data_IF_969941868210
#
_entry.id   IF_969941868210
#
_cell.length_a   1.000
_cell.length_b   1.000
_cell.length_c   1.000
_cell.angle_alpha   90.00
_cell.angle_beta   90.00
_cell.angle_gamma   90.00
#
_symmetry.space_group_name_H-M   'P 1'
#
loop_
_entity.id
_entity.type
_entity.pdbx_description
1 polymer ?
#
# COMPACT_ATOMS: atom_id res chain seq x y z
N UNK A 1 9.54 7.50 -16.82
CA UNK A 1 10.00 6.95 -15.09
C UNK A 1 8.34 7.55 -13.91
N UNK A 2 7.57 8.37 -14.16
CA UNK A 2 6.50 8.78 -13.40
C UNK A 2 5.49 7.20 -13.27
N UNK A 3 5.29 6.64 -14.99
CA UNK A 3 4.08 6.09 -15.10
C UNK A 3 4.85 4.63 -14.16
N UNK A 4 6.27 4.06 -14.17
CA UNK A 4 6.73 3.31 -13.44
C UNK A 4 6.59 3.66 -11.87
N UNK A 5 6.57 4.74 -11.40
CA UNK A 5 6.71 5.46 -10.22
C UNK A 5 5.00 5.21 -9.73
N UNK A 6 4.19 5.73 -10.22
CA UNK A 6 2.83 5.38 -10.33
C UNK A 6 2.64 3.50 -9.68
N UNK A 7 3.41 2.62 -10.70
CA UNK A 7 3.27 1.11 -10.81
C UNK A 7 3.64 1.22 -9.14
N UNK A 8 4.66 1.44 -9.13
CA UNK A 8 5.45 1.04 -8.34
C UNK A 8 4.93 1.31 -6.84
N UNK A 9 4.17 2.04 -6.76
CA UNK A 9 3.39 2.58 -5.54
C UNK A 9 1.77 1.68 -5.71
N UNK A 10 1.72 1.53 -6.84
CA UNK A 10 0.32 0.68 -6.53
C UNK A 10 0.47 -0.52 -6.10
N UNK A 11 1.45 -1.48 -6.74
CA UNK A 11 1.82 -2.87 -6.53
C UNK A 11 2.29 -2.49 -4.71
N UNK A 12 3.11 -1.94 -4.72
CA UNK A 12 3.85 -1.81 -3.31
C UNK A 12 2.39 -1.55 -2.09
N UNK A 13 1.81 -1.08 -2.14
CA UNK A 13 0.48 -0.60 -1.81
C UNK A 13 -0.58 -1.71 -1.22
N UNK A 14 -0.20 -3.14 -2.40
CA UNK A 14 -1.52 -4.09 -2.20
C UNK A 14 -0.03 -5.30 -1.61
N UNK A 15 1.27 -4.52 -1.55
CA UNK A 15 2.22 -5.87 -1.06
C UNK A 15 2.06 -6.33 0.46
N UNK A 16 1.70 -5.04 0.99
CA UNK A 16 1.53 -5.48 2.63
C UNK A 16 0.50 -6.45 2.86
N UNK A 17 -0.87 -6.21 2.36
CA UNK A 17 -1.90 -7.14 2.94
C UNK A 17 -2.16 -8.40 2.56
N UNK A 18 -1.28 -8.59 0.79
CA UNK A 18 -0.99 -9.58 0.36
C UNK A 18 -0.05 -10.74 1.47
N UNK A 19 0.98 -9.84 1.74
CA UNK A 19 1.84 -10.72 2.72
C UNK A 19 1.50 -11.03 4.07
N UNK A 20 0.94 -10.70 4.61
CA UNK A 20 -0.02 -10.96 5.51
C UNK A 20 -0.88 -11.60 5.26
N UNK A 21 -1.53 -11.65 4.04
CA UNK A 21 -2.56 -13.05 4.16
C UNK A 21 -2.21 -13.91 3.98
N UNK A 22 -0.87 -14.49 3.28
CA UNK A 22 -0.05 -15.47 2.49
C UNK A 22 0.40 -15.94 4.21
N UNK A 23 0.50 -15.18 4.64
CA UNK A 23 1.54 -15.98 5.87
C UNK A 23 0.52 -16.47 6.72
N UNK A 24 -0.93 -16.12 7.01
CA UNK A 24 -1.89 -16.64 7.50
C UNK A 24 -2.30 -17.94 6.51
N UNK A 25 -2.37 -18.57 5.69
CA UNK A 25 -2.65 -19.22 4.59
C UNK A 25 -1.32 -20.48 4.70
N UNK A 26 0.01 -20.05 4.84
CA UNK A 26 1.15 -21.07 4.76
C UNK A 26 1.52 -21.14 6.15
N UNK A 27 1.31 -20.68 7.24
CA UNK A 27 2.22 -21.07 8.49
C UNK A 27 1.17 -21.45 9.51
N UNK A 28 1.22 -22.83 10.01
CA UNK A 28 0.49 -23.18 11.26
C UNK A 28 0.55 -21.73 12.37
N UNK A 29 -1.03 -22.09 13.25
CA UNK A 29 -1.12 -20.86 14.24
C UNK A 29 -0.06 -20.49 15.18
N UNK A 30 0.63 -21.36 15.34
CA UNK A 30 1.98 -21.34 16.62
C UNK A 30 3.09 -20.90 16.27
N UNK A 31 3.18 -20.54 15.12
CA UNK A 31 4.48 -19.88 14.15
C UNK A 31 4.00 -18.77 13.88
N UNK A 32 2.88 -18.27 13.78
CA UNK A 32 2.32 -16.44 13.23
C UNK A 32 2.86 -15.53 13.67
N UNK A 33 2.70 -15.87 15.20
CA UNK A 33 3.50 -14.25 16.07
C UNK A 33 4.85 -14.31 15.46
N UNK A 34 5.51 -15.06 15.65
CA UNK A 34 7.15 -15.24 15.15
C UNK A 34 7.20 -14.55 13.61
N UNK A 35 6.64 -15.21 12.89
CA UNK A 35 6.69 -14.48 11.71
C UNK A 35 6.50 -12.98 11.55
N UNK A 36 5.18 -12.66 12.21
CA UNK A 36 4.32 -11.40 11.96
C UNK A 36 5.49 -10.51 12.97
N UNK A 37 5.86 -10.97 13.94
CA UNK A 37 7.07 -10.08 14.55
C UNK A 37 8.04 -9.03 13.88
N UNK A 38 8.58 -10.64 12.96
CA UNK A 38 10.02 -10.48 11.62
C UNK A 38 9.64 -9.50 10.97
N UNK A 39 8.43 -9.85 10.31
CA UNK A 39 7.66 -8.68 9.39
C UNK A 39 7.15 -7.82 9.88
N UNK A 40 7.57 -7.33 11.13
CA UNK A 40 7.00 -5.68 11.65
C UNK A 40 8.44 -5.58 11.70
N UNK A 41 9.49 -6.12 12.03
CA UNK A 41 10.67 -5.37 12.34
C UNK A 41 11.41 -5.11 10.75
N UNK A 42 10.89 -5.60 9.75
CA UNK A 42 11.53 -5.51 8.47
C UNK A 42 10.51 -4.13 8.01
N UNK A 43 9.21 -4.06 8.12
CA UNK A 43 8.62 -3.12 8.02
C UNK A 43 8.49 -1.86 8.76
N UNK A 44 9.23 -1.99 9.73
CA UNK A 44 10.09 -0.13 10.70
C UNK A 44 11.28 -0.24 10.61
N UNK A 45 12.08 -0.96 10.05
CA UNK A 45 13.77 -0.62 9.83
C UNK A 45 13.82 -0.44 8.50
N UNK A 46 13.34 -0.85 7.24
CA UNK A 46 13.26 -0.26 6.11
C UNK A 46 13.24 1.18 6.29
N UNK A 47 11.72 1.74 6.43
CA UNK A 47 12.03 3.29 6.61
C UNK A 47 13.26 3.93 7.12
N UNK A 48 14.11 3.38 8.19
CA UNK A 48 14.72 3.84 9.14
C UNK A 48 16.06 3.99 8.34
N UNK A 49 16.15 2.73 7.59
CA UNK A 49 17.28 2.62 6.77
C UNK A 49 17.23 3.41 5.24
N UNK A 50 16.05 3.54 4.48
CA UNK A 50 16.54 3.71 3.26
C UNK A 50 16.79 5.23 3.12
N UNK A 51 16.34 6.55 4.21
CA UNK A 51 16.86 7.83 3.94
C UNK A 51 18.47 7.89 4.10
N UNK A 52 18.72 7.01 4.77
CA UNK A 52 20.35 7.11 5.36
C UNK A 52 21.01 6.18 4.41
N UNK A 53 20.67 5.01 3.65
CA UNK A 53 21.32 4.66 2.51
C UNK A 53 21.27 5.64 0.99
N UNK A 54 19.53 5.96 1.04
CA UNK A 54 19.76 7.12 -0.33
C UNK A 54 20.58 8.21 -0.12
N UNK A 55 20.89 8.88 0.84
CA UNK A 55 21.92 9.75 0.85
C UNK A 55 23.12 9.59 0.58
N UNK A 56 23.37 8.57 0.85
CA UNK A 56 24.96 8.08 1.28
C UNK A 56 25.09 7.66 -0.81
N UNK A 57 24.66 7.46 -1.11
CA UNK A 57 24.35 6.59 -2.54
C UNK A 57 24.55 7.61 -3.49
N UNK A 58 23.39 8.72 -3.13
CA UNK A 58 23.77 9.71 -3.88
C UNK A 58 24.51 10.77 -3.85
N UNK A 59 25.17 10.89 -2.32
CA UNK A 59 26.37 11.51 -2.66
C UNK A 59 27.77 10.93 -3.13
N UNK A 60 28.11 9.75 -3.56
CA UNK A 60 29.16 9.27 -4.50
C UNK A 60 28.83 8.42 -5.44
N UNK A 61 27.41 8.50 -5.92
CA UNK A 61 26.98 7.85 -7.43
C UNK A 61 25.98 8.73 -7.84
N UNK A 62 25.58 9.89 -8.04
CA UNK A 62 24.77 10.29 -8.26
C UNK A 62 23.07 10.02 -8.32
N UNK A 63 22.25 10.85 -7.62
CA UNK A 63 20.69 10.54 -7.71
C UNK A 63 20.34 9.56 -8.49
N UNK A 64 20.92 9.51 -9.61
CA UNK A 64 20.03 8.03 -10.89
C UNK A 64 20.42 7.07 -9.83
N UNK A 65 21.30 6.18 -9.26
CA UNK A 65 21.43 5.29 -8.62
C UNK A 65 20.49 4.93 -7.53
N UNK A 66 19.79 5.64 -6.86
CA UNK A 66 18.90 5.63 -5.90
C UNK A 66 17.60 4.90 -6.92
N UNK A 67 17.36 5.07 -7.93
CA UNK A 67 16.41 4.46 -8.89
C UNK A 67 16.64 2.97 -9.24
N UNK A 68 17.93 2.68 -9.65
CA UNK A 68 18.73 1.59 -10.21
C UNK A 68 18.73 0.64 -8.51
N UNK A 69 18.69 1.00 -7.35
CA UNK A 69 18.84 0.51 -6.03
C UNK A 69 17.82 -0.90 -6.06
N UNK A 70 16.48 -0.03 -6.93
CA UNK A 70 15.11 -1.21 -6.40
C UNK A 70 15.07 -2.28 -7.68
N UNK A 71 15.95 -2.33 -8.72
CA UNK A 71 16.56 -3.08 -9.54
C UNK A 71 17.24 -4.25 -9.51
N UNK A 72 18.02 -4.53 -8.23
CA UNK A 72 18.91 -5.70 -8.33
C UNK A 72 18.05 -5.89 -7.01
N UNK A 73 17.29 -6.18 -5.91
CA UNK A 73 16.07 -6.50 -4.93
C UNK A 73 15.07 -7.18 -5.83
N UNK A 74 14.87 -6.08 -6.89
CA UNK A 74 13.26 -6.59 -7.81
C UNK A 74 13.74 -7.76 -8.81
N UNK A 75 14.69 -7.85 -9.11
CA UNK A 75 15.20 -8.97 -9.97
C UNK A 75 15.38 -10.00 -8.94
N UNK A 76 16.33 -10.15 -8.22
CA UNK A 76 16.20 -11.49 -7.25
C UNK A 76 14.89 -12.09 -6.67
N UNK A 77 13.94 -10.93 -6.05
CA UNK A 77 12.65 -11.42 -6.40
C UNK A 77 11.43 -12.15 -7.20
N UNK A 78 12.24 -11.22 -7.93
CA UNK A 78 10.75 -12.37 -9.44
C UNK A 78 12.07 -13.44 -9.74
N UNK A 79 13.17 -13.70 -9.89
CA UNK A 79 13.75 -14.77 -10.14
C UNK A 79 13.38 -15.82 -9.21
N UNK A 80 13.34 -15.94 -7.69
CA UNK A 80 13.19 -16.72 -6.57
C UNK A 80 11.76 -16.84 -6.80
N UNK A 81 10.39 -15.85 -6.61
CA UNK A 81 9.22 -16.29 -7.61
C UNK A 81 9.24 -16.97 -8.85
N UNK A 82 9.54 -16.81 -9.76
CA UNK A 82 9.51 -17.62 -10.96
C UNK A 82 9.90 -19.09 -10.98
N UNK A 83 11.14 -19.26 -10.08
CA UNK A 83 11.88 -20.40 -9.91
C UNK A 83 11.36 -21.62 -9.06
N UNK A 84 10.52 -20.93 -7.94
CA UNK A 84 9.58 -21.39 -6.57
C UNK A 84 8.39 -20.97 -6.29
N UNK A 85 7.67 -20.40 -7.08
CA UNK A 85 6.81 -19.95 -7.17
C UNK A 85 5.54 -21.33 -7.38
N UNK A 86 5.37 -21.73 -6.23
CA UNK A 86 4.02 -22.66 -6.83
C UNK A 86 2.60 -22.15 -6.50
N UNK A 87 2.18 -21.38 -7.88
CA UNK A 87 0.55 -21.04 -8.29
C UNK A 87 -0.35 -21.82 -8.01
N UNK A 88 -1.16 -21.56 -7.25
CA UNK A 88 -2.74 -22.45 -6.81
C UNK A 88 -3.31 -22.01 -8.33
N UNK A 89 -4.12 -22.62 -8.72
CA UNK A 89 -5.19 -22.25 -9.80
C UNK A 89 -6.21 -20.85 -9.15
N UNK A 90 -6.00 -19.74 -10.35
CA UNK A 90 -6.64 -18.91 -10.00
C UNK A 90 -8.39 -19.22 -9.92
N UNK A 91 -8.98 -18.88 -8.58
CA UNK A 91 -10.22 -19.07 -8.57
C UNK A 91 -11.08 -17.86 -8.75
N UNK A 92 -11.54 -17.99 -10.34
CA UNK A 92 -12.39 -16.96 -10.73
C UNK A 92 -13.82 -16.59 -9.76
N UNK A 93 -14.18 -17.33 -9.32
CA UNK A 93 -15.53 -17.08 -8.25
C UNK A 93 -15.32 -16.45 -7.44
N UNK A 94 -14.47 -16.06 -6.97
CA UNK A 94 -13.86 -14.95 -5.85
C UNK A 94 -14.21 -13.45 -5.88
N UNK A 95 -13.57 -13.09 -7.85
CA UNK A 95 -13.82 -11.90 -8.27
C UNK A 95 -15.51 -11.71 -8.26
N UNK A 96 -16.55 -12.65 -8.32
CA UNK A 96 -17.96 -12.10 -8.59
C UNK A 96 -18.43 -11.41 -7.02
N UNK A 97 -17.69 -11.83 -5.88
CA UNK A 97 -18.18 -11.46 -4.86
C UNK A 97 -17.35 -10.22 -4.62
N UNK A 98 -16.26 -9.41 -5.25
CA UNK A 98 -14.71 -8.48 -5.24
C UNK A 98 -15.82 -7.12 -5.16
N UNK A 99 -15.89 -6.31 -4.04
CA UNK A 99 -16.47 -5.28 -4.11
C UNK A 99 -15.42 -4.05 -4.60
N UNK A 100 -15.57 -4.15 -5.80
CA UNK A 100 -14.76 -2.73 -6.54
C UNK A 100 -15.12 -1.43 -6.62
N UNK A 101 -16.21 -1.08 -5.93
CA UNK A 101 -16.65 0.14 -5.80
C UNK A 101 -16.35 0.90 -4.60
N UNK A 102 -16.61 -0.33 -3.54
CA UNK A 102 -16.05 0.03 -2.19
C UNK A 102 -14.32 0.52 -2.04
N UNK A 103 -13.77 -0.31 -3.06
CA UNK A 103 -12.24 -0.01 -3.15
C UNK A 103 -11.99 1.06 -3.92
N UNK A 104 -13.11 1.69 -4.71
CA UNK A 104 -12.51 2.56 -5.39
C UNK A 104 -12.81 4.18 -4.58
N UNK A 105 -13.97 4.04 -4.16
CA UNK A 105 -14.68 5.33 -2.67
C UNK A 105 -12.89 4.92 -1.61
N UNK A 106 -12.80 3.97 -1.07
CA UNK A 106 -11.70 3.89 -0.04
C UNK A 106 -10.23 4.19 -0.81
N UNK A 107 -9.93 4.13 -1.58
CA UNK A 107 -8.82 4.55 -2.23
C UNK A 107 -9.21 5.76 -2.67
N UNK A 108 -10.30 6.40 -3.39
CA UNK A 108 -9.99 7.99 -3.87
C UNK A 108 -10.39 8.70 -2.40
N UNK A 109 -11.17 8.26 -0.92
CA UNK A 109 -11.25 8.68 0.43
C UNK A 109 -10.01 8.64 1.14
N UNK A 110 -9.20 8.16 1.02
CA UNK A 110 -7.92 7.71 1.40
C UNK A 110 -6.85 8.61 0.72
N UNK A 111 -7.12 8.50 -0.45
CA UNK A 111 -6.12 9.44 -1.58
C UNK A 111 -6.23 10.96 -1.15
N UNK A 112 -7.42 11.64 -1.15
CA UNK A 112 -7.58 12.68 -0.72
C UNK A 112 -7.17 12.77 0.65
N UNK A 113 -7.63 12.62 1.96
CA UNK A 113 -7.14 12.43 2.94
C UNK A 113 -5.63 13.06 3.04
N UNK A 114 -5.16 11.76 2.10
CA UNK A 114 -3.67 11.89 2.07
C UNK A 114 -2.95 13.51 2.19
N UNK A 115 -3.52 13.90 0.63
CA UNK A 115 -3.48 15.26 0.42
C UNK A 115 -3.38 15.97 1.26
N UNK A 116 -4.58 16.32 1.55
CA UNK A 116 -5.35 16.98 2.87
C UNK A 116 -4.40 17.27 4.12
N UNK A 117 -4.14 16.54 4.54
CA UNK A 117 -2.65 16.53 6.00
C UNK A 117 -1.62 16.12 5.51
N UNK A 118 -0.88 16.28 4.05
CA UNK A 118 0.45 16.42 3.79
C UNK A 118 0.59 18.10 3.27
N UNK A 119 -0.55 18.31 2.63
CA UNK A 119 -0.22 20.16 1.75
C UNK A 119 -1.61 20.88 3.27
N UNK A 120 -2.26 20.56 3.39
CA UNK A 120 -2.96 21.57 4.81
C UNK A 120 -2.31 21.98 5.43
N UNK A 121 -0.83 21.56 6.14
CA UNK A 121 0.03 22.86 6.79
C UNK A 121 0.42 23.71 6.17
N UNK A 122 0.91 23.02 5.33
CA UNK A 122 1.64 24.52 4.30
C UNK A 122 1.06 25.19 3.55
N UNK A 123 -0.30 25.26 3.28
CA UNK A 123 -1.01 25.66 3.08
C UNK A 123 -2.49 26.68 3.42
N UNK A 124 -2.23 26.26 5.01
CA UNK A 124 -3.13 26.81 6.22
C UNK A 124 -4.06 26.56 6.11
N UNK A 125 -4.50 25.02 5.91
CA UNK A 125 -5.27 23.74 6.44
C UNK A 125 -6.93 24.92 5.79
N UNK A 126 -7.73 25.36 6.68
CA UNK A 126 -8.94 25.59 6.45
C UNK A 126 -9.22 26.61 5.30
N UNK A 127 -8.47 27.52 5.41
CA UNK A 127 -8.04 29.19 5.02
C UNK A 127 -8.06 28.66 3.53
N UNK A 128 -7.37 28.09 2.83
CA UNK A 128 -7.33 27.35 1.84
C UNK A 128 -8.74 26.76 1.38
N UNK A 129 -9.14 27.18 0.35
CA UNK A 129 -10.24 26.87 -0.14
C UNK A 129 -10.66 25.34 -0.93
N UNK A 130 -9.31 25.18 -1.53
CA UNK A 130 -8.98 23.88 -1.91
C UNK A 130 -8.72 22.53 -1.22
N UNK A 131 -8.33 23.12 -0.12
CA UNK A 131 -8.23 22.12 1.24
C UNK A 131 -9.52 21.73 1.77
N UNK A 132 -10.26 23.30 2.12
CA UNK A 132 -11.45 23.34 2.95
C UNK A 132 -12.28 22.40 2.10
N UNK A 133 -12.56 22.64 0.60
CA UNK A 133 -13.40 21.87 -0.55
C UNK A 133 -13.36 20.05 -0.24
N UNK A 134 -11.44 19.73 -0.40
CA UNK A 134 -10.96 18.47 -0.31
C UNK A 134 -11.43 18.06 0.82
N UNK A 135 -11.19 18.62 2.36
CA UNK A 135 -11.95 17.93 3.35
C UNK A 135 -13.35 17.70 3.92
N UNK A 136 -14.17 18.44 2.96
CA UNK A 136 -15.51 18.14 3.10
C UNK A 136 -15.91 16.67 2.21
N UNK A 137 -15.35 16.68 0.86
CA UNK A 137 -15.14 15.55 -0.07
C UNK A 137 -14.86 13.98 0.68
N UNK A 138 -13.85 14.37 1.34
CA UNK A 138 -12.93 12.99 2.60
C UNK A 138 -14.14 12.87 3.53
N UNK A 139 -14.76 13.89 4.05
CA UNK A 139 -15.81 13.79 5.19
C UNK A 139 -17.23 12.52 4.18
N UNK A 140 -17.70 13.59 3.10
CA UNK A 140 -18.65 12.57 2.47
C UNK A 140 -18.26 11.35 2.07
N UNK A 141 -16.63 11.54 1.57
CA UNK A 141 -16.53 9.75 0.80
C UNK A 141 -16.48 8.89 2.14
N UNK A 142 -16.27 9.32 3.68
CA UNK A 142 -16.29 8.33 4.38
C UNK A 142 -17.49 7.82 5.12
N UNK A 143 -19.15 8.68 4.80
CA UNK A 143 -20.14 8.87 4.84
C UNK A 143 -20.36 7.12 3.78
N UNK A 144 -19.88 7.55 2.40
CA UNK A 144 -20.47 6.49 1.52
C UNK A 144 -19.23 5.64 1.81
N UNK A 145 -18.31 5.39 2.27
CA UNK A 145 -18.04 4.28 2.83
C UNK A 145 -18.36 3.45 4.10
N UNK A 146 -18.88 4.15 5.13
CA UNK A 146 -19.47 3.22 5.80
C UNK A 146 -20.90 2.69 5.45
N UNK A 147 -21.19 3.85 4.95
CA UNK A 147 -22.82 3.32 4.39
C UNK A 147 -22.50 1.60 3.30
N UNK A 148 -21.74 1.66 2.50
CA UNK A 148 -21.46 1.06 1.39
C UNK A 148 -20.76 -0.50 2.43
N UNK A 149 -19.84 -0.81 3.35
CA UNK A 149 -19.52 -1.47 4.21
C UNK A 149 -20.85 -1.88 5.08
N UNK A 150 -21.37 -1.45 5.39
CA UNK A 150 -23.22 -1.97 6.68
C UNK A 150 -23.59 -2.58 5.44
N UNK A 151 -23.72 -2.10 3.83
CA UNK A 151 -25.04 -2.47 2.92
C UNK A 151 -24.40 -3.91 1.95
N UNK A 152 -23.03 -4.00 1.77
CA UNK A 152 -22.60 -4.81 1.17
C UNK A 152 -22.52 -6.50 1.73
N UNK A 153 -22.53 -7.19 1.23
CA UNK A 153 -22.55 -8.72 1.93
C UNK A 153 -21.17 -9.07 1.92
N UNK A 154 -20.36 -8.41 1.03
CA UNK A 154 -18.79 -8.99 1.65
C UNK A 154 -18.19 -7.82 1.83
N UNK A 155 -18.04 -7.36 3.17
CA UNK A 155 -17.61 -5.62 3.34
C UNK A 155 -15.45 -6.25 3.33
N UNK A 156 -15.25 -5.11 2.75
CA UNK A 156 -13.74 -4.76 3.12
C UNK A 156 -13.21 -4.82 4.28
N UNK A 157 -13.68 -3.91 5.28
CA UNK A 157 -13.19 -3.40 6.28
C UNK A 157 -13.99 -4.00 8.00
N UNK A 158 -14.56 -4.95 7.70
CA UNK A 158 -15.59 -5.90 8.53
C UNK A 158 -15.83 -5.13 9.68
N UNK A 159 -16.46 -4.19 9.83
CA UNK A 159 -16.86 -3.02 10.51
C UNK A 159 -18.25 -3.40 11.80
#
# INVERSE_FOLDING_TARGET
>A
MIIFRALQGFFGGAMIPTVFSTVFIIFPPSQRPKITILIGLVVTVAPTLGPTLGGYITEILSWHFMFLLNVIPGIFVCSVVFLYGHFDKPNYNLLKNFDFLGIAIMALTLGLLQYVLEEGNKKGWLEDNVILFLSIAVALGFILLIIRELTFINPILGL
#
